data_IF_626615992637
#
_entry.id   IF_626615992637
#
_cell.length_a   1.000
_cell.length_b   1.000
_cell.length_c   1.000
_cell.angle_alpha   90.00
_cell.angle_beta   90.00
_cell.angle_gamma   90.00
#
_symmetry.space_group_name_H-M   'P 1'
#
loop_
_entity.id
_entity.type
_entity.pdbx_description
1 polymer ?
#
# COMPACT_ATOMS: atom_id res chain seq x y z
N UNK A 1 0.73 -15.37 -34.37
CA UNK A 1 0.42 -13.79 -34.18
C UNK A 1 -0.12 -13.29 -34.12
N UNK A 2 -0.10 -12.78 -32.08
CA UNK A 2 -1.06 -12.03 -31.54
C UNK A 2 -0.37 -10.21 -31.92
N UNK A 3 -1.90 -9.91 -32.21
CA UNK A 3 -1.61 -8.20 -33.10
C UNK A 3 -0.97 -7.20 -32.58
N UNK A 4 -0.21 -6.10 -32.34
CA UNK A 4 0.53 -5.40 -32.02
C UNK A 4 -0.96 -4.35 -31.47
N UNK A 5 -2.11 -4.21 -32.50
CA UNK A 5 -3.29 -3.79 -32.56
C UNK A 5 -3.89 -3.50 -30.58
N UNK A 6 -3.88 -5.05 -30.43
CA UNK A 6 -4.76 -6.05 -29.07
C UNK A 6 -3.86 -5.03 -28.24
N UNK A 7 -2.56 -4.94 -28.18
CA UNK A 7 -1.41 -4.61 -26.93
C UNK A 7 -1.76 -2.91 -26.94
N UNK A 8 -1.93 -1.91 -28.25
CA UNK A 8 -1.87 -0.68 -28.33
C UNK A 8 -3.48 -0.18 -27.71
N UNK A 9 -4.59 -1.04 -27.93
CA UNK A 9 -6.04 -1.06 -27.32
C UNK A 9 -6.30 -1.15 -26.01
N UNK A 10 -5.49 -2.60 -25.96
CA UNK A 10 -5.41 -2.61 -23.80
C UNK A 10 -4.73 -1.11 -23.59
N UNK A 11 -3.38 -0.69 -24.06
CA UNK A 11 -2.88 0.54 -23.27
C UNK A 11 -3.79 1.80 -23.08
N UNK A 12 -4.33 1.90 -24.32
CA UNK A 12 -5.29 2.70 -24.33
C UNK A 12 -6.51 2.87 -23.42
N UNK A 13 -7.07 1.80 -23.50
CA UNK A 13 -8.07 1.47 -22.54
C UNK A 13 -7.81 1.51 -20.72
N UNK A 14 -6.34 1.30 -20.43
CA UNK A 14 -5.75 1.38 -19.27
C UNK A 14 -5.38 3.30 -19.02
N UNK A 15 -4.93 3.75 -20.24
CA UNK A 15 -5.07 5.30 -19.95
C UNK A 15 -6.05 6.19 -19.56
N UNK A 16 -7.20 5.74 -20.27
CA UNK A 16 -8.54 6.54 -20.09
C UNK A 16 -9.11 6.46 -19.03
N UNK A 17 -8.28 5.95 -18.16
CA UNK A 17 -9.12 5.18 -16.39
C UNK A 17 -8.29 5.89 -15.51
N UNK A 18 -6.52 5.79 -15.32
CA UNK A 18 -5.45 5.86 -14.69
C UNK A 18 -5.17 6.87 -13.91
N UNK A 19 -5.42 8.77 -14.14
CA UNK A 19 -4.88 9.42 -13.37
C UNK A 19 -5.03 10.20 -12.45
N UNK A 20 -6.67 9.65 -12.05
CA UNK A 20 -7.95 10.35 -11.06
C UNK A 20 -8.31 8.93 -10.12
N UNK A 21 -8.15 8.41 -10.71
CA UNK A 21 -9.22 7.00 -10.06
C UNK A 21 -7.97 5.39 -9.70
N UNK A 22 -7.81 5.01 -8.92
CA UNK A 22 -7.24 3.29 -8.58
C UNK A 22 -8.57 2.70 -9.34
N UNK A 23 -8.08 2.07 -10.46
CA UNK A 23 -8.71 0.67 -10.65
C UNK A 23 -9.47 -0.19 -9.95
N UNK A 24 -10.50 -0.34 -9.86
CA UNK A 24 -11.12 -0.71 -9.35
C UNK A 24 -10.79 -2.69 -9.49
N UNK A 25 -11.44 -3.36 -8.07
CA UNK A 25 -11.23 -4.92 -8.08
C UNK A 25 -11.99 -5.33 -8.93
N UNK A 26 -11.75 -6.46 -9.59
CA UNK A 26 -12.68 -7.08 -10.66
C UNK A 26 -12.60 -8.64 -10.02
N UNK A 27 -13.84 -9.56 -9.72
CA UNK A 27 -13.65 -10.55 -9.18
C UNK A 27 -12.96 -11.90 -10.36
N UNK A 28 -12.23 -12.79 -9.69
CA UNK A 28 -11.47 -13.47 -10.35
C UNK A 28 -10.33 -13.03 -11.08
N UNK A 29 -9.63 -11.93 -11.17
CA UNK A 29 -8.39 -11.47 -11.35
C UNK A 29 -7.54 -10.72 -10.74
N UNK A 30 -7.47 -11.59 -9.00
CA UNK A 30 -6.24 -10.57 -8.71
C UNK A 30 -4.60 -9.90 -8.85
N UNK A 31 -4.07 -10.89 -10.04
CA UNK A 31 -3.04 -11.17 -10.80
C UNK A 31 -2.94 -9.23 -11.51
N UNK A 32 -4.01 -9.28 -12.40
CA UNK A 32 -4.12 -7.87 -13.22
C UNK A 32 -4.50 -6.44 -12.05
N UNK A 33 -5.08 -7.02 -11.17
CA UNK A 33 -5.40 -5.87 -10.11
C UNK A 33 -4.63 -5.49 -9.71
N UNK A 34 -3.99 -6.84 -8.76
CA UNK A 34 -2.13 -6.40 -8.42
C UNK A 34 -1.39 -5.14 -9.44
N UNK A 35 -1.10 -5.99 -10.54
CA UNK A 35 -0.19 -5.08 -11.22
C UNK A 35 -1.01 -3.22 -11.86
N UNK A 36 -2.57 -3.38 -12.14
CA UNK A 36 -2.78 -2.27 -12.31
C UNK A 36 -2.71 -1.01 -11.02
N UNK A 37 -3.02 -1.77 -9.85
CA UNK A 37 -2.68 -0.58 -8.31
C UNK A 37 -1.01 -0.09 -8.22
N UNK A 38 -0.22 -1.27 -8.66
CA UNK A 38 1.33 -0.83 -8.72
C UNK A 38 2.01 -0.14 -9.85
N UNK A 39 0.99 0.37 -10.89
CA UNK A 39 0.82 0.89 -12.13
C UNK A 39 0.57 2.39 -12.28
N UNK A 40 -0.86 2.42 -11.02
CA UNK A 40 -1.05 3.80 -10.82
C UNK A 40 -0.17 4.17 -9.99
N UNK A 41 -0.02 3.26 -8.31
CA UNK A 41 1.33 4.23 -7.67
C UNK A 41 2.32 4.74 -8.50
N UNK A 42 2.75 3.83 -9.14
CA UNK A 42 4.13 4.75 -10.24
C UNK A 42 3.71 5.92 -11.09
N UNK A 43 2.53 6.71 -10.85
CA UNK A 43 2.38 7.62 -11.39
C UNK A 43 2.26 8.91 -10.19
N UNK A 44 2.34 8.91 -8.97
CA UNK A 44 2.42 9.21 -7.70
C UNK A 44 3.87 10.10 -7.77
N UNK A 45 3.59 11.29 -7.17
CA UNK A 45 4.86 12.24 -7.16
C UNK A 45 6.14 11.26 -5.97
N UNK A 46 5.12 10.62 -4.62
CA UNK A 46 5.94 10.14 -3.64
C UNK A 46 5.87 7.91 -4.33
N UNK A 47 5.76 7.92 -5.25
CA UNK A 47 5.48 6.38 -5.44
C UNK A 47 7.04 5.37 -4.64
N UNK A 48 7.94 6.07 -4.60
CA UNK A 48 8.88 4.87 -3.92
C UNK A 48 8.79 5.26 -2.24
N UNK A 49 8.05 5.91 -1.60
CA UNK A 49 7.35 5.96 -0.31
C UNK A 49 6.34 5.25 -0.18
N UNK A 50 5.49 5.11 -0.98
CA UNK A 50 4.23 4.48 -1.23
C UNK A 50 4.15 2.82 -1.19
N UNK A 51 5.39 2.35 -2.32
CA UNK A 51 5.76 1.06 -2.72
C UNK A 51 6.81 0.72 -1.01
N UNK A 52 7.06 1.63 -0.61
CA UNK A 52 8.14 1.57 0.55
C UNK A 52 6.73 0.61 1.33
N UNK A 53 5.73 1.47 1.95
CA UNK A 53 4.81 1.32 2.71
C UNK A 53 3.87 0.14 2.66
N UNK A 54 4.00 -0.84 1.49
CA UNK A 54 3.20 -1.51 0.71
C UNK A 54 3.76 -2.96 1.37
N UNK A 55 5.48 -2.65 1.36
CA UNK A 55 6.61 -4.04 1.81
C UNK A 55 6.25 -3.81 3.35
N UNK A 56 6.83 -2.80 4.14
CA UNK A 56 7.51 -2.60 5.25
C UNK A 56 6.29 -2.32 6.66
N UNK A 57 6.33 -2.18 7.69
CA UNK A 57 5.23 -1.60 8.80
C UNK A 57 5.70 0.18 8.72
N UNK A 58 4.52 0.77 9.20
CA UNK A 58 4.76 2.23 8.92
C UNK A 58 5.89 2.53 10.51
N UNK A 59 6.09 4.06 9.78
CA UNK A 59 6.74 4.46 11.11
C UNK A 59 6.63 4.78 12.30
N UNK A 60 6.70 3.97 13.49
CA UNK A 60 5.65 3.77 14.86
C UNK A 60 6.76 5.56 15.71
N UNK A 61 5.51 6.45 15.95
CA UNK A 61 6.34 7.45 16.50
C UNK A 61 6.10 6.83 18.09
N UNK A 62 7.20 7.43 18.84
CA UNK A 62 7.77 6.92 20.05
C UNK A 62 8.40 7.89 21.12
N UNK A 63 9.26 7.76 22.02
CA UNK A 63 10.21 8.78 23.11
C UNK A 63 11.24 8.54 22.06
N UNK A 64 11.95 9.67 22.22
CA UNK A 64 13.55 9.43 21.88
C UNK A 64 14.06 10.43 22.46
N UNK A 65 15.57 10.17 22.67
CA UNK A 65 16.50 11.01 23.31
C UNK A 65 16.63 11.83 22.44
N UNK A 66 17.08 13.02 22.55
CA UNK A 66 17.48 14.37 22.16
C UNK A 66 18.37 14.85 22.55
N UNK A 67 19.59 15.48 21.94
CA UNK A 67 20.50 16.56 22.96
C UNK A 67 20.47 17.87 22.17
N UNK A 68 20.24 18.29 23.54
CA UNK A 68 20.06 19.72 23.75
C UNK A 68 20.81 20.74 24.36
N UNK A 69 21.53 21.71 23.83
CA UNK A 69 22.59 22.27 24.31
C UNK A 69 22.13 22.91 25.61
N UNK A 70 22.79 23.24 26.73
CA UNK A 70 22.39 23.67 27.91
C UNK A 70 22.27 24.77 28.10
N UNK A 71 23.18 25.33 27.22
CA UNK A 71 22.76 27.25 27.00
C UNK A 71 23.71 27.36 25.57
N UNK A 72 22.73 28.20 25.09
CA UNK A 72 24.03 29.08 23.59
C UNK A 72 24.88 29.36 23.63
N UNK A 73 25.73 28.61 22.96
CA UNK A 73 27.23 28.34 22.70
C UNK A 73 27.87 27.38 23.56
N UNK A 74 27.31 26.43 24.76
CA UNK A 74 27.96 26.10 25.57
C UNK A 74 28.29 24.28 24.64
N UNK A 75 29.16 23.68 24.57
CA UNK A 75 29.57 22.13 24.13
C UNK A 75 28.78 21.22 25.33
N UNK A 76 28.40 20.97 26.32
CA UNK A 76 27.68 20.67 27.30
C UNK A 76 26.25 20.44 26.69
N UNK A 77 25.91 19.20 26.06
CA UNK A 77 24.73 18.71 25.58
C UNK A 77 23.82 17.80 26.94
N UNK A 78 22.89 18.24 27.33
CA UNK A 78 21.65 17.26 28.19
C UNK A 78 20.67 16.55 27.24
N UNK A 79 20.50 14.93 27.61
CA UNK A 79 19.85 14.51 26.90
C UNK A 79 18.44 14.52 27.58
N UNK A 80 17.60 15.02 26.57
CA UNK A 80 16.34 14.91 26.97
C UNK A 80 15.30 14.09 26.41
N UNK A 81 14.55 13.30 26.84
CA UNK A 81 13.12 12.57 26.33
C UNK A 81 11.96 12.80 25.98
N UNK A 82 11.83 12.86 24.60
CA UNK A 82 11.17 13.42 24.17
C UNK A 82 10.12 12.83 23.21
N UNK A 83 8.87 13.21 23.37
CA UNK A 83 7.58 12.12 22.48
C UNK A 83 7.90 12.38 21.43
N UNK A 84 7.37 11.63 20.27
CA UNK A 84 7.68 11.93 18.97
C UNK A 84 6.05 12.50 18.52
N UNK A 85 5.64 13.51 17.70
CA UNK A 85 4.85 13.88 17.60
C UNK A 85 4.94 14.28 16.02
N UNK A 86 4.09 14.21 15.17
CA UNK A 86 4.06 14.36 13.55
C UNK A 86 4.24 16.04 13.37
N UNK A 87 4.36 17.29 14.55
CA UNK A 87 5.35 18.02 14.25
C UNK A 87 6.55 18.42 14.87
N UNK A 88 7.47 17.80 15.63
CA UNK A 88 8.62 17.32 15.60
C UNK A 88 9.15 16.09 15.41
N UNK A 89 8.75 15.40 14.51
CA UNK A 89 9.72 14.44 13.54
C UNK A 89 10.00 14.79 12.34
N UNK A 90 11.39 14.78 11.86
CA UNK A 90 11.86 14.93 10.52
C UNK A 90 11.10 15.48 9.51
N UNK A 91 11.35 15.85 8.61
CA UNK A 91 10.54 15.54 7.43
C UNK A 91 10.54 14.08 6.50
N UNK A 92 11.67 13.56 6.65
CA UNK A 92 11.35 12.35 5.99
C UNK A 92 10.38 11.49 6.80
N UNK A 93 10.04 11.47 8.16
CA UNK A 93 9.44 10.67 8.67
C UNK A 93 8.08 11.55 8.31
N UNK A 94 7.72 12.56 8.48
CA UNK A 94 6.68 12.87 7.74
C UNK A 94 6.08 12.44 6.50
N UNK A 95 6.82 12.75 5.51
CA UNK A 95 6.51 11.80 4.09
C UNK A 95 6.14 10.79 4.09
N UNK A 96 7.15 9.45 4.76
CA UNK A 96 6.87 8.73 5.13
C UNK A 96 5.10 8.36 5.50
N UNK A 97 4.75 9.03 6.72
CA UNK A 97 4.09 8.98 7.36
C UNK A 97 2.36 9.39 6.68
N UNK A 98 2.67 10.09 5.47
CA UNK A 98 1.82 10.89 4.33
C UNK A 98 1.69 9.58 3.18
N UNK A 99 2.38 9.07 3.09
CA UNK A 99 2.82 8.18 2.34
C UNK A 99 1.88 6.81 2.48
N UNK A 100 2.39 6.58 3.64
CA UNK A 100 1.13 5.42 4.21
C UNK A 100 -0.24 5.74 4.06
N UNK A 101 -0.78 6.90 4.34
CA UNK A 101 -2.33 7.51 4.50
C UNK A 101 -2.26 7.05 3.28
N UNK A 102 -2.28 7.77 2.32
CA UNK A 102 -2.14 7.36 0.88
C UNK A 102 -2.14 5.80 0.33
N UNK A 103 -1.25 5.19 0.75
CA UNK A 103 -1.27 3.93 0.68
C UNK A 103 -2.15 3.49 0.76
N UNK A 104 -3.16 3.60 1.90
CA UNK A 104 -4.24 2.82 2.57
C UNK A 104 -5.52 3.32 1.75
N UNK A 105 -5.15 4.36 1.03
CA UNK A 105 -6.43 5.42 0.29
C UNK A 105 -6.43 4.49 -1.12
N UNK A 106 -5.37 4.30 -1.40
CA UNK A 106 -5.05 3.78 -2.68
C UNK A 106 -5.73 2.68 -2.83
N UNK A 107 -5.12 1.97 -1.93
CA UNK A 107 -5.69 -0.04 -1.64
C UNK A 107 -7.18 0.08 -1.42
N UNK A 108 -7.80 1.11 -0.12
CA UNK A 108 -9.15 1.06 0.18
C UNK A 108 -10.14 1.71 -1.38
N UNK A 109 -9.81 2.22 -2.23
CA UNK A 109 -10.75 2.73 -2.90
C UNK A 109 -10.78 1.75 -3.76
N UNK A 110 -9.30 1.46 -4.27
CA UNK A 110 -9.14 -0.03 -5.42
C UNK A 110 -9.99 -1.31 -4.87
N UNK A 111 -10.41 -1.64 -3.93
CA UNK A 111 -11.24 -3.05 -3.43
C UNK A 111 -12.84 -3.32 -3.35
N UNK A 112 -13.58 -3.87 -3.70
CA UNK A 112 -14.78 -3.81 -3.47
C UNK A 112 -14.88 -4.36 -1.89
N UNK A 113 -16.58 -3.83 -1.34
CA UNK A 113 -16.70 -3.89 -0.25
C UNK A 113 -16.99 -5.44 0.28
N UNK A 114 -17.34 -6.37 -0.35
CA UNK A 114 -16.87 -7.57 0.46
C UNK A 114 -15.09 -7.86 0.99
N UNK A 115 -14.45 -7.60 0.39
CA UNK A 115 -12.84 -7.84 0.40
C UNK A 115 -12.68 -6.30 1.58
N UNK A 116 -13.27 -5.39 1.86
CA UNK A 116 -13.29 -4.17 2.25
C UNK A 116 -13.98 -4.60 3.56
N UNK A 117 -14.63 -5.04 3.88
CA UNK A 117 -15.23 -5.82 5.17
C UNK A 117 -14.50 -6.30 6.00
N UNK A 118 -13.23 -7.91 4.97
CA UNK A 118 -12.31 -8.63 5.89
C UNK A 118 -11.11 -8.04 5.94
N UNK A 119 -10.61 -7.08 5.78
CA UNK A 119 -9.49 -5.91 5.93
C UNK A 119 -9.75 -4.58 6.42
N UNK A 120 -11.04 -4.32 6.85
CA UNK A 120 -11.02 -3.19 7.84
C UNK A 120 -10.47 -3.00 9.14
N UNK A 121 -9.82 -4.33 9.39
CA UNK A 121 -9.06 -4.44 10.81
C UNK A 121 -8.01 -4.27 11.04
N UNK A 122 -7.22 -4.17 9.45
CA UNK A 122 -5.79 -3.81 9.41
C UNK A 122 -5.41 -2.37 9.32
N UNK A 123 -4.47 -2.11 10.06
CA UNK A 123 -4.56 -0.45 10.55
C UNK A 123 -3.27 0.44 9.83
N UNK A 124 -2.86 -0.42 8.49
CA UNK A 124 -1.66 0.17 7.54
C UNK A 124 -1.45 -0.75 6.19
N UNK A 125 -0.91 0.07 5.42
CA UNK A 125 -0.73 -0.23 4.09
C UNK A 125 -0.32 -1.24 3.50
N UNK A 126 0.25 -1.89 4.54
CA UNK A 126 1.51 -3.52 4.61
C UNK A 126 0.05 -4.50 4.92
N UNK A 127 -0.02 -4.27 6.09
CA UNK A 127 -1.35 -5.27 6.71
C UNK A 127 -2.01 -5.32 5.65
N UNK A 128 -2.69 -4.72 5.21
CA UNK A 128 -4.20 -4.42 4.34
C UNK A 128 -3.65 -4.87 3.43
N UNK A 129 -2.39 -5.04 2.49
CA UNK A 129 -2.01 -5.46 0.95
C UNK A 129 -1.72 -6.59 1.41
N UNK A 130 -1.20 -7.21 2.51
CA UNK A 130 -0.92 -9.07 2.64
C UNK A 130 -2.04 -9.43 2.89
N UNK A 131 -2.91 -9.05 3.39
CA UNK A 131 -4.27 -10.01 3.87
C UNK A 131 -5.25 -9.87 2.53
N UNK A 132 -5.01 -8.78 1.44
CA UNK A 132 -5.58 -9.14 0.70
C UNK A 132 -5.20 -10.19 -0.35
N UNK A 133 -3.47 -10.59 -0.24
CA UNK A 133 -2.89 -11.23 -0.74
C UNK A 133 -3.59 -12.78 -0.40
N UNK A 134 -3.23 -12.82 1.28
CA UNK A 134 -3.82 -14.00 1.66
C UNK A 134 -5.07 -14.38 1.41
N UNK A 135 -6.00 -13.30 1.44
CA UNK A 135 -7.57 -13.85 0.84
C UNK A 135 -7.66 -14.19 -0.15
N UNK A 136 -7.12 -14.05 -1.71
CA UNK A 136 -6.87 -14.62 -2.83
C UNK A 136 -6.23 -15.58 -3.35
N UNK A 137 -5.25 -15.94 -2.56
CA UNK A 137 -4.64 -17.47 -2.18
C UNK A 137 -5.79 -18.16 -1.80
N UNK A 138 -6.24 -18.31 -0.46
CA UNK A 138 -7.25 -18.94 -0.15
C UNK A 138 -8.52 -19.37 -1.02
N UNK A 139 -8.94 -18.23 -1.89
CA UNK A 139 -9.47 -18.19 -2.88
C UNK A 139 -9.48 -19.52 -3.89
N UNK A 140 -7.96 -19.18 -4.16
CA UNK A 140 -7.30 -20.29 -5.51
C UNK A 140 -7.28 -21.95 -5.12
N UNK A 141 -7.26 -21.77 -3.58
CA UNK A 141 -7.09 -23.30 -3.49
C UNK A 141 -8.60 -23.75 -2.94
N UNK A 142 -9.86 -23.31 -2.87
CA UNK A 142 -10.72 -24.01 -2.54
C UNK A 142 -11.34 -24.01 -3.77
N UNK A 143 -11.02 -23.36 -5.18
CA UNK A 143 -11.52 -23.29 -6.27
C UNK A 143 -10.89 -24.18 -7.05
N UNK A 144 -9.52 -24.55 -6.57
CA UNK A 144 -8.88 -25.89 -6.92
C UNK A 144 -9.44 -27.79 -6.61
N UNK A 145 -9.97 -27.32 -5.12
CA UNK A 145 -10.73 -28.12 -4.38
C UNK A 145 -11.95 -28.59 -4.96
N UNK A 146 -12.29 -27.73 -5.39
CA UNK A 146 -13.67 -28.31 -5.71
C UNK A 146 -13.67 -28.44 -7.00
N UNK A 147 -12.67 -28.12 -8.04
CA UNK A 147 -12.31 -28.61 -9.75
C UNK A 147 -12.03 -30.08 -9.71
N UNK A 148 -11.01 -30.22 -8.50
CA UNK A 148 -10.58 -31.54 -8.44
C UNK A 148 -11.36 -33.04 -7.81
N UNK A 149 -12.72 -32.31 -7.29
CA UNK A 149 -13.64 -32.96 -6.89
C UNK A 149 -14.44 -33.57 -7.95
N UNK A 150 -14.76 -32.68 -8.53
CA UNK A 150 -15.86 -32.84 -9.79
C UNK A 150 -15.27 -33.64 -11.09
N UNK A 151 -13.75 -33.98 -10.91
CA UNK A 151 -13.24 -34.51 -12.35
C UNK A 151 -13.10 -36.36 -12.01
N UNK A 152 -13.66 -36.65 -10.39
CA UNK A 152 -13.34 -37.85 -9.58
C UNK A 152 -14.97 -38.48 -9.70
N UNK A 153 -15.80 -38.16 -10.16
CA UNK A 153 -17.42 -38.19 -10.65
C UNK A 153 -17.55 -38.77 -11.61
#
# INVERSE_FOLDING_TARGET
MQTQTSNTLHNAIMEAGSKDRPPMFAPGNYVQWKSRIKRYIDTKHNHELIHYCLENPPYELGWKDKEVPTSEGSLITTTESVHETYKNVSQEIRDQLNAEVEAVQIILTGIDNDIYSKVDACLNACETWKEIEWLKQGESINVQVLETNLYWE
#
